data_IF_037915783513
#
_entry.id   IF_037915783513
#
_cell.length_a   1.000
_cell.length_b   1.000
_cell.length_c   1.000
_cell.angle_alpha   90.00
_cell.angle_beta   90.00
_cell.angle_gamma   90.00
#
_symmetry.space_group_name_H-M   'P 1'
#
loop_
_entity.id
_entity.type
_entity.pdbx_description
1 polymer ?
#
# COMPACT_ATOMS: atom_id res chain seq x y z
N UNK A 1 -21.47 -28.58 -13.84
CA UNK A 1 -21.83 -26.84 -14.07
C UNK A 1 -20.65 -26.28 -14.58
N UNK A 2 -21.09 -25.96 -15.75
CA UNK A 2 -20.11 -25.06 -16.34
C UNK A 2 -19.94 -23.53 -15.77
N UNK A 3 -18.94 -23.12 -14.96
CA UNK A 3 -18.28 -22.16 -14.53
C UNK A 3 -17.26 -21.44 -14.87
N UNK A 4 -17.09 -20.21 -15.38
CA UNK A 4 -15.61 -19.28 -15.13
C UNK A 4 -15.32 -18.37 -14.32
N UNK A 5 -14.28 -18.48 -13.87
CA UNK A 5 -13.55 -17.44 -12.53
C UNK A 5 -13.84 -15.94 -13.42
N UNK A 6 -14.26 -14.96 -12.84
CA UNK A 6 -14.06 -13.42 -13.00
C UNK A 6 -13.24 -13.05 -12.40
N UNK A 7 -11.62 -12.71 -12.52
CA UNK A 7 -10.90 -12.70 -12.02
C UNK A 7 -9.94 -14.47 -11.59
N UNK A 8 -8.32 -14.23 -11.77
CA UNK A 8 -7.83 -15.73 -11.91
C UNK A 8 -6.97 -15.67 -10.18
N UNK A 9 -7.30 -17.11 -9.95
CA UNK A 9 -7.36 -17.35 -8.33
C UNK A 9 -5.87 -16.71 -7.99
N UNK A 10 -5.19 -16.89 -9.12
CA UNK A 10 -3.74 -16.59 -8.57
C UNK A 10 -3.28 -15.56 -8.44
N UNK A 11 -4.15 -14.55 -9.20
CA UNK A 11 -3.67 -12.77 -8.83
C UNK A 11 -3.14 -12.59 -7.68
N UNK A 12 -4.17 -12.96 -6.64
CA UNK A 12 -3.85 -12.94 -4.93
C UNK A 12 -2.34 -13.13 -4.51
N UNK A 13 -1.82 -14.75 -5.18
CA UNK A 13 -0.56 -15.03 -5.22
C UNK A 13 0.51 -14.05 -6.16
N UNK A 14 0.30 -13.66 -7.39
CA UNK A 14 1.21 -13.06 -7.98
C UNK A 14 1.47 -11.53 -7.84
N UNK A 15 0.30 -11.18 -7.44
CA UNK A 15 0.38 -9.53 -6.88
C UNK A 15 0.06 -9.52 -5.30
N UNK A 16 1.33 -9.56 -4.74
CA UNK A 16 0.89 -9.50 -3.20
C UNK A 16 2.42 -8.96 -2.90
N UNK A 17 2.25 -8.89 -1.08
CA UNK A 17 3.36 -8.05 -0.55
C UNK A 17 4.93 -9.15 -0.96
N UNK A 18 4.65 -10.03 -1.43
CA UNK A 18 5.97 -10.96 -1.54
C UNK A 18 6.41 -10.10 -2.34
N UNK A 19 5.86 -9.42 -3.81
CA UNK A 19 6.60 -9.28 -4.77
C UNK A 19 7.46 -7.65 -4.30
N UNK A 20 7.06 -7.23 -3.22
CA UNK A 20 7.64 -5.39 -3.15
C UNK A 20 9.16 -5.73 -3.17
N UNK A 21 9.57 -6.48 -2.36
CA UNK A 21 11.36 -6.59 -2.21
C UNK A 21 12.00 -7.07 -3.40
N UNK A 22 11.44 -7.43 -4.70
CA UNK A 22 11.31 -7.42 -6.14
C UNK A 22 11.65 -6.26 -7.31
N UNK A 23 10.98 -5.13 -6.42
CA UNK A 23 10.75 -4.03 -7.49
C UNK A 23 11.77 -2.90 -6.86
N UNK A 24 13.06 -3.30 -7.66
CA UNK A 24 13.82 -1.96 -6.93
C UNK A 24 13.62 -1.03 -8.66
N UNK A 25 13.17 0.42 -8.29
CA UNK A 25 13.32 1.40 -9.01
C UNK A 25 13.52 2.38 -8.13
N UNK A 26 13.32 3.45 -8.94
CA UNK A 26 13.43 4.88 -8.13
C UNK A 26 12.17 5.48 -7.45
N UNK A 27 11.21 5.13 -7.78
CA UNK A 27 9.60 5.57 -7.61
C UNK A 27 9.26 4.39 -6.56
N UNK A 28 9.53 3.32 -6.40
CA UNK A 28 9.39 2.16 -5.29
C UNK A 28 9.87 2.46 -3.97
N UNK A 29 9.14 2.27 -2.85
CA UNK A 29 9.83 2.41 -1.80
C UNK A 29 10.62 0.76 -1.25
N UNK A 30 11.32 1.23 -0.59
CA UNK A 30 12.66 0.10 -0.13
C UNK A 30 11.75 -1.41 0.80
N UNK A 31 11.71 -2.16 0.13
CA UNK A 31 10.84 -3.52 0.87
C UNK A 31 12.25 -4.71 1.25
N UNK A 32 11.70 -5.14 1.93
CA UNK A 32 12.90 -6.40 2.80
C UNK A 32 11.74 -7.98 3.17
N UNK A 33 12.15 -9.01 2.89
CA UNK A 33 12.02 -10.15 3.78
C UNK A 33 12.20 -9.82 5.22
N UNK A 34 11.35 -10.09 6.20
CA UNK A 34 12.11 -9.91 7.47
C UNK A 34 12.88 -11.18 7.69
N UNK A 35 13.73 -11.98 7.53
CA UNK A 35 15.04 -12.99 7.74
C UNK A 35 15.89 -12.07 6.93
N UNK A 36 15.67 -11.45 6.25
CA UNK A 36 16.63 -10.78 5.01
C UNK A 36 16.81 -9.12 5.22
N UNK A 37 16.20 -8.84 6.15
CA UNK A 37 16.27 -7.30 6.61
C UNK A 37 17.82 -6.83 6.98
N UNK A 38 18.72 -6.12 6.25
CA UNK A 38 19.90 -5.58 6.47
C UNK A 38 20.10 -4.81 7.83
N UNK A 39 21.11 -5.05 8.83
CA UNK A 39 21.66 -4.87 9.52
C UNK A 39 22.05 -3.42 9.87
N UNK A 40 22.71 -2.88 8.81
CA UNK A 40 22.77 -0.98 8.74
C UNK A 40 21.21 -0.35 8.58
N UNK A 41 20.12 -0.89 8.29
CA UNK A 41 19.01 -0.33 8.16
C UNK A 41 18.31 -0.21 9.36
N UNK A 42 17.95 1.37 9.80
CA UNK A 42 16.68 1.39 11.20
C UNK A 42 16.03 1.08 10.82
N UNK A 43 15.36 -0.12 11.69
CA UNK A 43 13.91 -0.66 12.03
C UNK A 43 13.06 0.49 12.01
N UNK A 44 13.20 1.30 12.92
CA UNK A 44 11.86 2.62 13.29
C UNK A 44 11.65 2.98 11.80
N UNK A 45 12.70 3.08 10.90
CA UNK A 45 11.98 3.97 9.44
C UNK A 45 10.97 2.63 8.71
N UNK A 46 10.70 1.43 9.29
CA UNK A 46 10.29 0.69 8.45
C UNK A 46 8.96 0.17 9.13
N UNK A 47 7.83 -0.26 8.58
CA UNK A 47 6.90 -0.80 9.08
C UNK A 47 6.44 -2.44 8.66
N UNK A 48 6.61 -3.23 9.75
CA UNK A 48 6.29 -4.59 9.62
C UNK A 48 5.11 -5.43 8.96
N UNK A 49 5.07 -5.97 8.26
CA UNK A 49 3.44 -6.53 7.48
C UNK A 49 3.68 -7.54 7.33
N UNK A 50 2.59 -8.28 7.81
CA UNK A 50 2.20 -9.91 7.20
C UNK A 50 2.06 -10.03 6.15
N UNK A 51 2.46 -10.77 4.96
CA UNK A 51 2.12 -11.33 3.43
C UNK A 51 0.46 -11.67 3.51
N UNK A 52 0.18 -12.74 4.17
CA UNK A 52 -1.18 -13.33 4.26
C UNK A 52 -2.28 -12.69 4.86
N UNK A 53 -1.93 -11.09 5.48
CA UNK A 53 -2.99 -10.41 6.36
C UNK A 53 -3.94 -9.86 5.06
N UNK A 54 -5.21 -9.39 5.49
CA UNK A 54 -6.19 -8.12 4.93
C UNK A 54 -6.32 -7.31 5.72
N UNK A 55 -6.90 -5.79 5.03
CA UNK A 55 -7.39 -4.76 5.72
C UNK A 55 -6.52 -3.79 6.62
N UNK A 56 -5.12 -3.98 6.95
CA UNK A 56 -3.98 -3.79 7.54
C UNK A 56 -4.00 -4.78 8.80
N UNK A 57 -4.53 -5.58 9.33
CA UNK A 57 -4.65 -6.54 10.19
C UNK A 57 -3.15 -7.15 10.59
N UNK A 58 -2.38 -7.00 11.57
CA UNK A 58 -0.96 -7.59 11.92
C UNK A 58 0.13 -6.39 11.68
N UNK A 59 -0.53 -5.39 10.86
CA UNK A 59 0.52 -4.41 10.42
C UNK A 59 1.50 -3.80 11.58
N UNK A 60 2.46 -3.65 12.01
CA UNK A 60 3.26 -3.21 13.04
C UNK A 60 3.36 -1.58 12.48
N UNK A 61 3.52 -0.90 13.02
CA UNK A 61 3.69 0.71 12.80
C UNK A 61 5.13 0.92 13.35
N UNK A 62 5.70 0.06 14.13
CA UNK A 62 6.76 0.54 15.63
C UNK A 62 7.38 -0.61 15.23
N UNK A 63 8.21 -1.51 14.30
CA UNK A 63 8.80 -2.30 15.15
C UNK A 63 9.93 -2.31 15.39
N UNK A 64 10.43 -3.24 16.43
CA UNK A 64 11.47 -3.65 16.87
C UNK A 64 12.57 -4.87 16.58
N UNK A 65 13.89 -4.59 16.73
CA UNK A 65 14.89 -5.63 16.29
C UNK A 65 14.25 -6.96 17.13
N UNK A 66 14.04 -6.59 18.54
CA UNK A 66 13.89 -7.53 19.41
C UNK A 66 12.09 -8.24 18.70
N UNK A 67 11.30 -7.84 18.15
CA UNK A 67 9.71 -8.15 18.02
C UNK A 67 10.13 -8.72 16.07
N UNK A 68 11.01 -8.61 15.73
CA UNK A 68 11.25 -8.97 14.46
C UNK A 68 12.06 -10.43 14.79
N UNK A 69 13.18 -10.66 15.36
CA UNK A 69 14.18 -11.86 15.98
C UNK A 69 12.64 -12.72 16.91
N UNK A 70 11.81 -12.41 17.22
CA UNK A 70 10.86 -13.12 18.00
C UNK A 70 9.82 -13.56 16.84
N UNK A 71 9.71 -13.64 15.90
CA UNK A 71 9.05 -13.90 14.84
C UNK A 71 8.92 -15.43 14.71
N UNK A 72 8.10 -15.88 14.63
CA UNK A 72 7.84 -17.30 14.31
C UNK A 72 8.20 -17.82 13.03
N UNK A 73 8.24 -16.61 11.95
CA UNK A 73 7.69 -17.36 10.75
C UNK A 73 8.36 -16.53 9.79
N UNK A 74 9.55 -15.99 9.78
CA UNK A 74 9.93 -14.16 9.53
C UNK A 74 9.70 -14.38 7.62
N UNK A 75 10.08 -15.18 7.46
CA UNK A 75 9.36 -15.65 5.68
C UNK A 75 8.34 -14.77 5.23
N UNK A 76 7.40 -15.55 6.30
CA UNK A 76 5.39 -14.38 5.84
C UNK A 76 5.58 -13.24 6.18
N UNK A 77 6.75 -12.50 6.45
CA UNK A 77 6.66 -11.29 6.80
C UNK A 77 7.38 -10.42 5.88
N UNK A 78 7.14 -8.62 5.61
CA UNK A 78 8.25 -8.02 5.03
C UNK A 78 8.28 -6.68 6.11
N UNK A 79 9.58 -6.37 5.93
CA UNK A 79 9.74 -4.82 6.25
C UNK A 79 9.26 -3.90 5.30
N UNK A 80 8.77 -2.72 5.21
CA UNK A 80 8.57 -1.89 4.18
C UNK A 80 8.82 -0.19 4.82
N UNK A 81 9.52 0.50 4.10
CA UNK A 81 9.85 1.90 4.51
C UNK A 81 8.83 2.55 4.40
N UNK A 82 8.93 3.50 5.30
CA UNK A 82 7.55 4.31 5.71
C UNK A 82 7.90 5.32 5.08
N UNK A 83 6.42 5.44 4.50
CA UNK A 83 6.03 6.39 3.36
C UNK A 83 5.65 7.92 4.35
N UNK A 84 6.50 9.20 4.13
CA UNK A 84 6.10 10.74 4.30
C UNK A 84 4.79 10.91 3.27
N UNK A 85 3.62 10.71 3.85
CA UNK A 85 2.27 11.26 2.46
C UNK A 85 2.79 12.78 2.09
N UNK A 86 2.50 13.33 1.62
CA UNK A 86 2.91 14.62 1.26
C UNK A 86 1.22 15.34 1.87
N UNK A 87 1.34 16.24 2.81
CA UNK A 87 0.13 17.46 3.08
C UNK A 87 0.31 18.36 1.94
N UNK A 88 -0.87 18.46 0.97
CA UNK A 88 -0.50 19.62 -0.09
C UNK A 88 -1.80 20.09 -0.54
N UNK A 89 -3.18 19.53 -0.58
CA UNK A 89 -4.45 19.63 -0.96
C UNK A 89 -4.38 20.77 0.58
N UNK A 90 -5.26 21.87 0.13
CA UNK A 90 -5.49 23.03 0.96
C UNK A 90 -6.66 22.87 1.25
N UNK A 91 -6.74 23.06 2.37
CA UNK A 91 -8.10 22.91 3.20
C UNK A 91 -8.87 24.79 3.70
N UNK A 92 -10.64 24.19 3.83
CA UNK A 92 -10.48 25.90 4.50
C UNK A 92 -10.03 26.25 6.06
N UNK A 93 -9.55 24.70 6.36
CA UNK A 93 -9.56 24.61 8.18
C UNK A 93 -7.84 25.58 8.14
N UNK A 94 -7.00 25.24 7.11
CA UNK A 94 -6.10 25.43 7.47
C UNK A 94 -4.96 24.19 7.81
N UNK A 95 -5.36 23.15 7.93
CA UNK A 95 -4.32 22.05 7.57
C UNK A 95 -4.05 21.72 6.38
N UNK A 96 -3.79 20.79 5.94
CA UNK A 96 -3.66 20.25 4.59
C UNK A 96 -3.86 18.51 4.73
N UNK A 97 -4.58 17.93 3.71
CA UNK A 97 -5.54 17.19 3.11
C UNK A 97 -3.94 16.09 2.54
N UNK A 98 -4.01 14.93 3.01
CA UNK A 98 -2.81 14.11 2.06
C UNK A 98 -3.41 13.12 1.01
N UNK A 99 -3.32 12.89 0.36
CA UNK A 99 -3.93 12.33 -1.20
C UNK A 99 -2.96 10.73 -1.64
N UNK A 100 -3.72 9.63 -1.61
CA UNK A 100 -3.49 8.58 -2.52
C UNK A 100 -4.28 8.50 -3.58
N UNK A 101 -3.55 8.04 -4.50
CA UNK A 101 -4.00 7.62 -5.86
C UNK A 101 -3.87 6.33 -6.10
N UNK A 102 -5.25 5.75 -6.10
CA UNK A 102 -5.37 4.61 -6.62
C UNK A 102 -5.94 4.46 -8.52
N UNK A 103 -5.32 3.54 -8.81
CA UNK A 103 -5.83 3.33 -9.74
C UNK A 103 -6.29 1.73 -10.24
N UNK A 104 -7.14 1.74 -11.10
CA UNK A 104 -8.03 0.68 -11.16
C UNK A 104 -7.69 0.04 -12.89
N UNK A 105 -7.24 -1.19 -12.80
CA UNK A 105 -6.61 -1.91 -14.38
C UNK A 105 -7.88 -3.15 -14.57
N UNK A 106 -8.18 -3.23 -16.02
CA UNK A 106 -8.60 -4.76 -16.29
C UNK A 106 -7.46 -5.14 -17.24
N UNK A 107 -7.56 -6.26 -17.23
CA UNK A 107 -6.67 -6.86 -18.23
C UNK A 107 -7.36 -8.24 -18.74
N UNK A 108 -8.13 -7.66 -19.73
CA UNK A 108 -8.79 -9.30 -20.32
C UNK A 108 -7.42 -10.10 -21.06
N UNK A 109 -8.15 -11.44 -21.03
CA UNK A 109 -7.30 -12.46 -21.66
C UNK A 109 -6.88 -12.29 -23.02
N UNK A 110 -7.22 -11.03 -24.04
CA UNK A 110 -6.75 -10.96 -25.25
C UNK A 110 -5.54 -10.21 -25.32
N UNK A 111 -5.61 -8.96 -24.15
CA UNK A 111 -4.61 -7.96 -24.13
C UNK A 111 -3.09 -8.34 -23.89
N UNK A 112 -2.83 -7.63 -24.42
CA UNK A 112 -1.14 -7.74 -23.99
C UNK A 112 -0.65 -7.36 -22.74
N UNK A 113 -1.22 -5.92 -22.31
CA UNK A 113 -1.18 -5.11 -21.13
C UNK A 113 -2.71 -4.62 -20.73
N UNK A 114 -2.74 -4.75 -19.19
CA UNK A 114 -3.60 -4.07 -18.37
C UNK A 114 -3.99 -2.50 -18.97
N UNK A 115 -5.02 -1.97 -19.01
CA UNK A 115 -6.21 -1.07 -19.19
C UNK A 115 -6.37 -0.47 -18.17
N UNK A 116 -6.08 0.53 -17.99
CA UNK A 116 -6.30 1.70 -17.14
C UNK A 116 -7.56 2.32 -16.92
N UNK A 117 -8.60 1.79 -16.12
CA UNK A 117 -9.83 2.27 -16.38
C UNK A 117 -10.46 3.38 -15.61
N UNK A 118 -10.37 3.63 -14.47
CA UNK A 118 -10.33 4.39 -13.57
C UNK A 118 -9.21 4.93 -12.40
N UNK A 119 -9.02 6.10 -12.06
CA UNK A 119 -8.21 6.49 -10.72
C UNK A 119 -9.03 7.18 -9.82
N UNK A 120 -8.82 6.94 -8.35
CA UNK A 120 -9.57 7.39 -7.75
C UNK A 120 -8.70 7.92 -6.46
N UNK A 121 -8.61 9.24 -6.39
CA UNK A 121 -8.23 10.19 -4.96
C UNK A 121 -8.84 9.68 -3.90
N UNK A 122 -8.06 9.61 -3.17
CA UNK A 122 -8.39 9.27 -1.40
C UNK A 122 -7.79 10.15 -1.01
N UNK A 123 -8.46 11.29 -0.11
CA UNK A 123 -7.64 12.58 1.18
C UNK A 123 -7.92 11.82 2.36
N UNK A 124 -7.24 12.20 3.06
CA UNK A 124 -6.99 11.72 4.53
C UNK A 124 -6.27 13.04 5.31
N UNK A 125 -6.28 13.34 6.33
CA UNK A 125 -6.11 13.91 7.11
C UNK A 125 -5.31 12.98 8.34
N UNK A 126 -5.82 11.71 8.06
CA UNK A 126 -5.08 10.91 9.73
C UNK A 126 -3.81 10.52 9.08
N UNK A 127 -3.18 9.74 10.66
CA UNK A 127 -2.05 9.16 10.19
C UNK A 127 -1.81 7.64 9.07
N UNK A 128 -3.21 7.05 9.18
CA UNK A 128 -3.22 5.98 8.00
C UNK A 128 -4.03 6.34 7.13
N UNK A 129 -4.14 5.89 6.04
CA UNK A 129 -5.76 6.07 5.50
C UNK A 129 -6.16 5.03 5.42
N UNK A 130 -7.29 5.51 5.77
CA UNK A 130 -8.42 4.38 5.91
C UNK A 130 -9.94 5.13 6.81
N UNK A 131 -11.14 4.51 6.64
CA UNK A 131 -12.34 4.84 7.13
C UNK A 131 -12.75 5.13 8.04
N UNK A 132 -12.22 4.47 8.95
CA UNK A 132 -12.09 4.20 10.77
C UNK A 132 -11.56 5.21 11.35
N UNK A 133 -10.30 5.80 10.48
CA UNK A 133 -9.55 6.65 11.30
C UNK A 133 -9.51 8.17 11.05
N UNK A 134 -10.92 8.18 10.32
CA UNK A 134 -11.40 9.92 9.54
C UNK A 134 -12.61 10.58 9.88
N UNK A 135 -13.34 9.72 10.98
CA UNK A 135 -14.82 10.06 11.07
C UNK A 135 -15.25 11.13 11.45
N UNK A 136 -14.13 11.62 12.61
CA UNK A 136 -14.41 13.15 13.30
C UNK A 136 -13.06 14.35 12.15
N UNK A 137 -13.09 13.88 10.97
CA UNK A 137 -12.43 15.12 10.23
C UNK A 137 -12.64 15.85 9.00
N UNK A 138 -12.63 17.11 8.67
CA UNK A 138 -13.40 17.68 7.56
C UNK A 138 -12.34 17.28 6.00
N UNK A 139 -12.46 17.26 5.04
CA UNK A 139 -11.96 17.58 4.15
C UNK A 139 -10.95 16.02 3.57
N UNK A 140 -11.63 15.32 4.33
CA UNK A 140 -11.37 13.52 3.88
C UNK A 140 -12.59 13.22 2.97
N UNK A 141 -12.00 12.20 1.88
CA UNK A 141 -13.04 11.60 1.02
C UNK A 141 -12.91 10.94 -0.32
N UNK A 142 -13.37 10.99 -1.34
CA UNK A 142 -12.81 9.91 -2.41
C UNK A 142 -13.50 11.37 -3.58
N UNK A 143 -11.89 11.34 -5.05
CA UNK A 143 -12.51 12.02 -6.03
C UNK A 143 -12.39 11.29 -7.06
N UNK A 144 -12.27 11.74 -8.44
CA UNK A 144 -11.27 11.14 -9.36
C UNK A 144 -10.02 12.19 -9.66
N UNK A 145 -9.47 12.06 -10.05
CA UNK A 145 -7.80 12.78 -10.31
C UNK A 145 -7.95 13.01 -12.28
N UNK A 146 -8.40 14.36 -12.30
CA UNK A 146 -8.69 15.11 -13.42
C UNK A 146 -7.06 15.82 -13.99
N UNK A 147 -6.66 15.51 -15.50
CA UNK A 147 -5.78 16.04 -15.47
C UNK A 147 -5.61 16.71 -16.95
N UNK A 148 -5.00 18.12 -17.51
CA UNK A 148 -5.18 18.54 -18.84
C UNK A 148 -4.72 17.18 -19.70
N UNK A 149 -5.49 17.28 -20.69
CA UNK A 149 -4.83 16.41 -22.06
C UNK A 149 -3.95 17.70 -22.64
N UNK A 150 -2.89 17.50 -22.98
CA UNK A 150 -1.81 17.94 -23.44
C UNK A 150 -2.08 16.97 -25.17
#
# INVERSE_FOLDING_TARGET
>A
LDVKWVGHPNWYFRISKHSLPFLKTEQTSPAFFADEFPAGERIDSYVLKPLYSFAGLGVDLEPTREKLSALKNPHEWILQKKIQYAEFVPTVDGQKSKAEIRMMFVWPDDDRDPVLVNNLVRMSQGKMMGVDFNVDKTWVGASIALHDVE
#
